data_IF_639163884367
#
_entry.id   IF_639163884367
#
_cell.length_a   1.000
_cell.length_b   1.000
_cell.length_c   1.000
_cell.angle_alpha   90.00
_cell.angle_beta   90.00
_cell.angle_gamma   90.00
#
_symmetry.space_group_name_H-M   'P 1'
#
loop_
_entity.id
_entity.type
_entity.pdbx_description
1 polymer ?
#
# COMPACT_ATOMS: atom_id res chain seq x y z
N UNK A 1 8.39 -13.56 5.18
CA UNK A 1 8.86 -12.22 4.63
C UNK A 1 10.43 -11.44 5.01
N UNK A 2 10.69 -12.14 5.61
CA UNK A 2 12.74 -12.42 5.36
C UNK A 2 13.36 -10.96 4.97
N UNK A 3 14.57 -11.13 4.19
CA UNK A 3 15.40 -10.04 4.18
C UNK A 3 14.28 -8.92 3.17
N UNK A 4 13.71 -9.18 1.99
CA UNK A 4 13.00 -8.38 1.00
C UNK A 4 12.35 -7.56 1.60
N UNK A 5 11.69 -7.98 3.24
CA UNK A 5 10.45 -7.54 3.74
C UNK A 5 11.22 -6.07 4.83
N UNK A 6 12.62 -6.79 5.14
CA UNK A 6 12.87 -5.93 6.21
C UNK A 6 13.32 -4.59 4.88
N UNK A 7 14.81 -5.03 4.27
CA UNK A 7 14.47 -3.56 3.47
C UNK A 7 13.38 -2.90 2.73
N UNK A 8 12.43 -3.63 2.36
CA UNK A 8 11.51 -2.50 2.59
C UNK A 8 10.83 -1.74 3.22
N UNK A 9 10.96 -2.19 4.66
CA UNK A 9 10.54 -1.48 6.15
C UNK A 9 11.71 -0.41 6.25
N UNK A 10 12.90 -0.52 5.60
CA UNK A 10 14.70 -0.02 5.93
C UNK A 10 13.94 1.11 4.95
N UNK A 11 13.32 1.09 4.02
CA UNK A 11 13.20 2.17 2.98
C UNK A 11 12.14 3.32 3.29
N UNK A 12 11.09 2.48 3.71
CA UNK A 12 10.13 2.85 4.32
C UNK A 12 10.28 4.21 5.83
N UNK A 13 11.11 3.73 6.46
CA UNK A 13 11.54 4.74 7.70
C UNK A 13 12.58 5.54 7.04
N UNK A 14 13.49 5.94 5.99
CA UNK A 14 14.79 6.13 5.51
C UNK A 14 13.77 7.80 4.43
N UNK A 15 12.67 7.00 3.98
CA UNK A 15 11.06 8.34 3.56
C UNK A 15 10.62 8.95 4.37
N UNK A 16 10.43 8.07 5.55
CA UNK A 16 9.55 8.93 6.50
C UNK A 16 10.64 9.91 7.24
N UNK A 17 11.72 9.57 6.97
CA UNK A 17 12.98 10.12 8.23
C UNK A 17 13.40 12.10 6.89
N UNK A 18 13.37 11.32 5.76
CA UNK A 18 13.75 12.61 4.85
C UNK A 18 12.18 13.35 5.05
N UNK A 19 11.44 13.13 5.09
CA UNK A 19 9.96 14.05 5.33
C UNK A 19 9.87 14.48 6.85
N UNK A 20 10.94 14.37 7.79
CA UNK A 20 10.69 14.81 9.31
C UNK A 20 9.76 14.77 9.69
N UNK A 21 8.84 12.77 9.46
CA UNK A 21 8.16 12.32 10.10
C UNK A 21 6.96 13.38 10.38
N UNK A 22 6.55 14.24 9.22
CA UNK A 22 5.24 14.89 8.87
C UNK A 22 4.07 14.31 9.01
N UNK A 23 3.17 14.13 9.27
CA UNK A 23 1.76 13.54 9.36
C UNK A 23 0.58 13.84 8.68
N UNK A 24 0.90 14.90 7.90
CA UNK A 24 -0.02 15.58 7.05
C UNK A 24 0.13 16.08 5.95
N UNK A 25 -0.46 15.99 4.85
CA UNK A 25 -1.11 15.65 3.65
C UNK A 25 -0.60 14.79 2.03
N UNK A 26 0.06 13.49 2.39
CA UNK A 26 0.33 12.49 1.41
C UNK A 26 -0.36 11.16 1.57
N UNK A 27 -1.61 11.30 2.29
CA UNK A 27 -1.89 9.97 2.65
C UNK A 27 -2.49 8.98 0.98
N UNK A 28 -2.41 7.63 1.18
CA UNK A 28 -3.04 7.11 0.16
C UNK A 28 -4.78 7.30 0.07
N UNK A 29 -4.99 6.83 -1.00
CA UNK A 29 -6.73 7.11 -1.31
C UNK A 29 -7.12 5.81 -0.38
N UNK A 30 -8.51 6.12 -0.25
CA UNK A 30 -9.14 4.81 0.72
C UNK A 30 -9.69 4.15 -0.55
N UNK A 31 -10.51 4.92 -1.61
CA UNK A 31 -11.14 3.80 -2.63
C UNK A 31 -10.38 2.65 -2.55
N UNK A 32 -11.47 1.25 -2.48
CA UNK A 32 -11.14 -0.26 -2.36
C UNK A 32 -10.21 -0.33 -1.04
N UNK A 33 -9.83 0.60 -0.34
CA UNK A 33 -8.68 0.34 0.74
C UNK A 33 -9.42 -1.55 1.95
N UNK A 34 -8.84 -2.33 1.70
CA UNK A 34 -9.31 -3.49 2.87
C UNK A 34 -9.88 -2.53 4.02
N UNK A 35 -11.51 -3.49 4.50
CA UNK A 35 -11.87 -2.70 6.15
C UNK A 35 -10.70 -3.48 6.56
N UNK A 36 -10.25 -4.10 6.74
CA UNK A 36 -8.93 -4.54 7.96
C UNK A 36 -7.77 -3.62 7.95
N UNK A 37 -7.70 -2.94 7.02
CA UNK A 37 -6.12 -1.52 7.29
C UNK A 37 -7.26 -0.63 7.75
N UNK A 38 -8.30 -0.13 7.14
CA UNK A 38 -9.49 0.71 7.48
C UNK A 38 -9.91 0.86 9.29
N UNK A 39 -10.22 -0.59 9.64
CA UNK A 39 -10.59 -1.06 10.95
C UNK A 39 -8.78 -1.00 11.69
N UNK A 40 -7.98 -0.93 11.69
CA UNK A 40 -6.57 -1.08 12.13
C UNK A 40 -5.68 0.22 12.20
N UNK A 41 -6.48 1.22 11.08
CA UNK A 41 -6.19 3.24 11.25
C UNK A 41 -7.35 3.61 12.20
N UNK A 42 -8.34 3.08 12.09
CA UNK A 42 -9.67 3.38 12.80
C UNK A 42 -8.97 3.32 14.63
N UNK A 43 -8.36 2.17 14.60
CA UNK A 43 -8.22 2.12 16.36
C UNK A 43 -6.54 2.23 16.67
N UNK A 44 -6.29 3.11 15.76
CA UNK A 44 -4.52 3.82 16.04
C UNK A 44 -3.70 2.94 15.86
N UNK A 45 -4.06 1.63 15.23
CA UNK A 45 -2.96 0.89 14.64
C UNK A 45 -2.55 0.16 15.86
N UNK A 46 -2.84 -0.17 16.87
CA UNK A 46 -2.68 -1.22 17.84
C UNK A 46 -3.23 -2.14 18.37
N UNK A 47 -4.13 -3.23 17.38
CA UNK A 47 -4.93 -3.76 17.30
C UNK A 47 -3.90 -4.71 16.23
N UNK A 48 -3.68 -6.19 16.53
CA UNK A 48 -3.05 -7.28 16.04
C UNK A 48 -4.07 -7.69 15.22
N UNK A 49 -4.02 -7.68 13.44
CA UNK A 49 -4.52 -7.98 12.61
C UNK A 49 -4.30 -9.72 11.86
N UNK A 50 -4.77 -10.35 12.32
CA UNK A 50 -4.36 -11.38 11.77
C UNK A 50 -5.95 -12.12 11.02
N UNK A 51 -5.37 -12.37 9.54
CA UNK A 51 -6.33 -12.46 8.37
C UNK A 51 -6.08 -14.30 8.27
N UNK A 52 -7.39 -14.61 8.51
CA UNK A 52 -7.58 -16.27 8.86
C UNK A 52 -8.02 -16.73 7.32
N UNK A 53 -7.33 -18.30 7.47
CA UNK A 53 -7.00 -18.80 5.89
C UNK A 53 -7.99 -18.99 5.04
N UNK A 54 -9.43 -19.24 5.74
CA UNK A 54 -10.38 -18.54 4.88
C UNK A 54 -10.85 -17.56 4.11
N UNK A 55 -10.11 -16.09 4.79
CA UNK A 55 -10.29 -14.96 4.47
C UNK A 55 -9.27 -14.46 3.55
N UNK A 56 -8.25 -15.48 3.48
CA UNK A 56 -6.45 -14.31 2.70
C UNK A 56 -6.94 -14.74 1.29
N UNK A 57 -7.61 -15.16 1.12
CA UNK A 57 -7.43 -15.26 -1.03
C UNK A 57 -8.80 -13.80 -1.02
N UNK A 58 -9.51 -13.27 -0.12
CA UNK A 58 -10.19 -12.43 -0.36
C UNK A 58 -9.46 -11.02 -0.05
N UNK A 59 -8.93 -10.94 1.10
CA UNK A 59 -7.84 -10.44 1.61
C UNK A 59 -6.95 -10.03 0.37
N UNK A 60 -6.34 -10.87 -0.25
CA UNK A 60 -5.49 -10.39 -1.50
C UNK A 60 -6.29 -9.99 -2.72
N UNK A 61 -7.71 -10.55 -2.79
CA UNK A 61 -8.68 -9.94 -3.92
C UNK A 61 -8.84 -8.29 -3.95
N UNK A 62 -8.80 -7.46 -2.11
CA UNK A 62 -8.79 -6.33 -1.91
C UNK A 62 -7.90 -5.62 -1.97
N UNK A 63 -6.51 -6.23 -1.74
CA UNK A 63 -5.08 -5.24 -1.59
C UNK A 63 -5.28 -5.28 -2.92
N UNK A 64 -5.04 -6.10 -3.84
CA UNK A 64 -5.01 -6.06 -5.77
C UNK A 64 -5.86 -4.95 -5.62
N UNK A 65 -7.24 -4.81 -5.35
CA UNK A 65 -8.46 -4.01 -6.20
C UNK A 65 -7.65 -2.29 -5.64
N UNK A 66 -7.34 -2.22 -4.41
CA UNK A 66 -6.96 -1.13 -3.79
C UNK A 66 -5.23 -0.58 -4.21
N UNK A 67 -4.41 -1.45 -4.57
CA UNK A 67 -3.56 -1.34 -5.35
C UNK A 67 -3.80 -0.99 -6.62
N UNK A 68 -5.06 -1.46 -7.59
CA UNK A 68 -5.01 -0.78 -8.90
C UNK A 68 -5.22 0.34 -8.76
N UNK A 69 -6.39 0.73 -8.05
CA UNK A 69 -6.23 2.56 -7.71
C UNK A 69 -5.30 3.21 -7.44
N UNK A 70 -4.33 2.78 -6.60
CA UNK A 70 -3.28 3.84 -6.53
C UNK A 70 -2.21 3.70 -8.10
N UNK A 71 -2.44 2.94 -9.01
CA UNK A 71 -1.91 3.34 -9.92
C UNK A 71 -2.09 4.71 -11.02
N UNK A 72 -1.75 4.67 -11.96
CA UNK A 72 -1.95 5.50 -12.86
C UNK A 72 -2.79 5.21 -13.95
N UNK A 73 -3.56 5.80 -14.09
CA UNK A 73 -4.82 5.59 -15.07
C UNK A 73 -4.10 5.29 -16.67
N UNK A 74 -3.21 5.18 -17.03
CA UNK A 74 -2.08 4.75 -18.09
C UNK A 74 -1.72 3.58 -17.92
N UNK A 75 -1.61 3.34 -16.78
CA UNK A 75 -0.82 1.57 -16.76
C UNK A 75 -1.95 0.92 -16.72
N UNK A 76 -1.28 -0.54 -17.88
CA UNK A 76 -2.12 -1.05 -18.22
C UNK A 76 -2.37 -2.41 -17.62
N UNK A 77 -3.80 -3.43 -17.43
CA UNK A 77 -3.73 -4.06 -16.01
C UNK A 77 -4.43 -5.41 -17.13
N UNK A 78 -3.78 -6.04 -16.30
CA UNK A 78 -4.84 -7.96 -17.25
C UNK A 78 -4.56 -8.87 -15.42
N UNK A 79 -5.85 -9.48 -15.38
CA UNK A 79 -6.35 -10.09 -14.64
C UNK A 79 -6.39 -9.10 -13.25
N UNK A 80 -6.68 -7.71 -13.29
CA UNK A 80 -6.41 -7.62 -12.04
C UNK A 80 -5.56 -7.06 -11.49
N UNK A 81 -4.42 -7.59 -11.99
CA UNK A 81 -2.88 -6.85 -11.71
C UNK A 81 -2.39 -5.42 -12.63
N UNK A 82 -1.28 -4.83 -12.10
CA UNK A 82 -0.39 -4.45 -13.51
C UNK A 82 0.07 -5.06 -13.67
N UNK A 83 0.35 -4.48 -15.59
CA UNK A 83 1.09 -5.58 -16.80
C UNK A 83 2.51 -5.19 -16.23
N UNK A 84 3.35 -6.00 -16.25
CA UNK A 84 4.67 -5.56 -15.30
C UNK A 84 5.95 -5.10 -16.88
N UNK A 85 5.32 -5.47 -17.54
CA UNK A 85 5.86 -4.51 -19.15
C UNK A 85 4.65 -3.11 -19.19
N UNK A 86 5.49 -2.52 -19.37
CA UNK A 86 4.86 -1.20 -19.45
C UNK A 86 4.90 -0.73 -21.19
N UNK A 87 4.41 -0.41 -21.63
CA UNK A 87 4.50 -0.29 -23.41
C UNK A 87 4.98 1.00 -23.28
N UNK A 88 4.24 1.90 -22.96
CA UNK A 88 4.59 3.37 -23.20
C UNK A 88 4.45 4.02 -21.39
N UNK A 89 5.30 4.60 -20.93
CA UNK A 89 5.71 6.01 -20.11
C UNK A 89 4.86 6.88 -20.05
N UNK A 90 3.48 7.13 -19.45
CA UNK A 90 3.01 8.49 -19.49
C UNK A 90 3.51 9.63 -19.11
N UNK A 91 2.94 11.14 -19.47
CA UNK A 91 3.97 11.94 -19.15
C UNK A 91 3.75 12.80 -17.97
N UNK A 92 2.72 12.62 -16.96
CA UNK A 92 1.88 13.16 -15.94
C UNK A 92 2.52 12.03 -15.25
N UNK A 93 3.68 12.07 -14.52
CA UNK A 93 4.05 11.73 -13.01
C UNK A 93 3.91 12.09 -11.43
N UNK A 94 2.83 11.89 -10.56
CA UNK A 94 2.92 11.90 -9.48
C UNK A 94 3.76 11.42 -8.54
N UNK A 95 4.17 12.39 -7.39
CA UNK A 95 5.28 12.25 -6.58
C UNK A 95 4.74 11.01 -5.85
N UNK A 96 5.57 10.15 -5.83
CA UNK A 96 5.36 8.91 -5.08
C UNK A 96 5.40 8.91 -3.24
N UNK A 97 5.61 10.52 -3.20
CA UNK A 97 5.84 10.90 -1.67
C UNK A 97 5.14 10.93 -0.65
N UNK A 98 4.35 9.74 -0.75
CA UNK A 98 3.15 9.33 0.14
C UNK A 98 3.68 8.87 1.82
N UNK A 99 4.67 9.64 2.27
CA UNK A 99 5.12 9.81 4.08
C UNK A 99 3.74 10.48 4.65
N UNK A 100 4.25 9.84 6.06
CA UNK A 100 2.99 9.91 7.25
C UNK A 100 2.52 8.58 7.36
N UNK A 101 1.31 9.11 8.38
CA UNK A 101 0.30 7.65 9.14
C UNK A 101 -0.43 6.83 7.82
N UNK A 102 -0.51 7.59 7.07
CA UNK A 102 -1.55 7.08 6.03
C UNK A 102 -1.11 6.79 4.40
N UNK A 103 0.13 7.12 4.66
CA UNK A 103 1.13 6.45 3.39
C UNK A 103 1.67 4.88 3.08
N UNK A 104 2.59 5.10 2.89
CA UNK A 104 3.20 3.25 2.43
C UNK A 104 2.81 2.62 3.71
N UNK A 105 3.08 3.45 4.71
CA UNK A 105 2.43 2.00 6.23
C UNK A 105 1.81 1.11 5.95
N UNK A 106 0.78 1.98 5.04
CA UNK A 106 -0.46 0.92 5.14
C UNK A 106 -0.48 -0.18 4.25
N UNK A 107 0.30 -0.03 3.24
CA UNK A 107 0.83 -1.17 2.56
C UNK A 107 1.25 -2.12 2.89
N UNK A 108 2.79 -1.94 3.66
CA UNK A 108 3.29 -2.41 4.17
C UNK A 108 3.04 -3.93 5.05
N UNK A 109 1.93 -3.03 5.95
CA UNK A 109 0.87 -3.67 6.71
C UNK A 109 0.23 -4.54 6.22
N UNK A 110 -0.27 -4.70 4.95
CA UNK A 110 -0.78 -5.35 3.88
C UNK A 110 -0.08 -6.76 4.04
N UNK A 111 1.23 -6.55 3.61
CA UNK A 111 2.15 -7.50 3.21
C UNK A 111 2.43 -8.27 4.26
N UNK A 112 2.55 -7.70 5.40
CA UNK A 112 2.56 -8.38 6.77
C UNK A 112 1.89 -9.22 7.00
N UNK A 113 0.34 -8.99 6.47
CA UNK A 113 -0.64 -10.27 6.67
C UNK A 113 -1.10 -10.97 6.12
N UNK A 114 -0.47 -10.77 4.75
CA UNK A 114 -0.98 -11.76 3.91
C UNK A 114 0.52 -13.17 3.62
#
# INVERSE_FOLDING_TARGET
LGAPYTALINRWIELERLNNWQTVTTGLTNVNRPREVSAWIRNGRRKNVIISSDQIEAFGKNVWAWWLVLQLSWRDTSEGKPLHAVACYGDNWNTLDHFGKNGWLSLLACLKWW
#
